data_IF_326886848257
#
_entry.id   IF_326886848257
#
_cell.length_a   1.000
_cell.length_b   1.000
_cell.length_c   1.000
_cell.angle_alpha   90.00
_cell.angle_beta   90.00
_cell.angle_gamma   90.00
#
_symmetry.space_group_name_H-M   'P 1'
#
loop_
_entity.id
_entity.type
_entity.pdbx_description
1 polymer ?
#
# COMPACT_ATOMS: atom_id res chain seq x y z
N UNK A 1 -0.71 -64.74 -9.70
CA UNK A 1 0.33 -63.26 -10.22
C UNK A 1 -0.49 -62.35 -10.15
N UNK A 2 -0.76 -61.37 -8.90
CA UNK A 2 -1.51 -59.87 -9.02
C UNK A 2 -0.84 -59.00 -10.08
N UNK A 3 -1.84 -58.38 -10.57
CA UNK A 3 -1.51 -57.53 -11.82
C UNK A 3 -1.48 -55.89 -10.54
N UNK A 4 -0.45 -55.22 -10.85
CA UNK A 4 -0.56 -54.15 -10.35
C UNK A 4 -1.01 -53.14 -11.50
N UNK A 5 -1.87 -52.17 -10.77
CA UNK A 5 -2.48 -51.30 -11.66
C UNK A 5 -1.60 -49.86 -10.97
N UNK A 6 -0.82 -48.79 -12.00
CA UNK A 6 -0.56 -48.07 -11.45
C UNK A 6 -1.42 -46.64 -11.84
N UNK A 7 -2.14 -46.03 -10.83
CA UNK A 7 -2.90 -44.80 -10.62
C UNK A 7 -2.28 -43.98 -10.77
N UNK A 8 -1.90 -43.34 -12.53
CA UNK A 8 -1.25 -41.92 -12.72
C UNK A 8 -2.46 -41.26 -12.28
N UNK A 9 -2.90 -40.63 -11.04
CA UNK A 9 -3.31 -39.27 -10.80
C UNK A 9 -2.89 -38.44 -11.34
N UNK A 10 -3.26 -37.68 -12.75
CA UNK A 10 -2.99 -36.14 -13.24
C UNK A 10 -3.39 -35.51 -11.99
N UNK A 11 -2.52 -34.30 -11.89
CA UNK A 11 -2.54 -33.18 -11.28
C UNK A 11 -3.41 -32.21 -11.96
N UNK A 12 -5.06 -31.97 -12.09
CA UNK A 12 -5.41 -30.74 -12.72
C UNK A 12 -4.35 -29.85 -11.64
N UNK A 13 -3.86 -29.10 -12.38
CA UNK A 13 -3.12 -27.65 -11.86
C UNK A 13 -4.36 -26.75 -12.52
N UNK A 14 -5.04 -26.46 -11.36
CA UNK A 14 -6.72 -25.74 -11.26
C UNK A 14 -5.84 -24.19 -11.68
N UNK A 15 -6.73 -23.93 -13.09
CA UNK A 15 -6.94 -22.77 -13.77
C UNK A 15 -7.23 -21.29 -12.64
N UNK A 16 -7.98 -22.09 -11.71
CA UNK A 16 -8.21 -21.13 -10.67
C UNK A 16 -7.17 -20.19 -9.67
N UNK A 17 -6.10 -20.53 -9.84
CA UNK A 17 -4.82 -20.02 -8.65
C UNK A 17 -4.46 -18.83 -9.46
N UNK A 18 -4.13 -19.13 -11.01
CA UNK A 18 -4.35 -17.48 -11.70
C UNK A 18 -5.14 -16.08 -11.62
N UNK A 19 -6.17 -16.43 -11.30
CA UNK A 19 -7.86 -15.30 -11.76
C UNK A 19 -7.14 -14.88 -9.97
N UNK A 20 -7.08 -15.56 -9.34
CA UNK A 20 -7.40 -14.89 -7.47
C UNK A 20 -5.91 -14.16 -7.55
N UNK A 21 -5.04 -14.40 -8.47
CA UNK A 21 -3.37 -13.69 -8.54
C UNK A 21 -3.55 -12.19 -9.06
N UNK A 22 -4.39 -11.98 -10.48
CA UNK A 22 -4.63 -11.13 -10.80
C UNK A 22 -5.11 -9.82 -10.55
N UNK A 23 -5.31 -8.28 -10.90
CA UNK A 23 -5.99 -7.33 -10.48
C UNK A 23 -7.50 -7.21 -11.48
N UNK A 24 -8.08 -6.71 -10.46
CA UNK A 24 -9.80 -6.51 -11.41
C UNK A 24 -9.58 -5.18 -11.95
N UNK A 25 -10.57 -5.01 -12.78
CA UNK A 25 -10.83 -3.21 -13.09
C UNK A 25 -10.92 -2.13 -12.09
N UNK A 26 -12.11 -2.94 -10.72
CA UNK A 26 -12.54 -2.76 -9.89
C UNK A 26 -10.84 -1.95 -8.76
N UNK A 27 -10.07 -3.20 -8.54
CA UNK A 27 -8.90 -3.25 -7.73
C UNK A 27 -8.22 -2.47 -8.42
N UNK A 28 -7.32 -2.32 -9.61
CA UNK A 28 -6.37 -1.27 -10.43
C UNK A 28 -6.84 0.36 -10.17
N UNK A 29 -7.72 0.30 -10.00
CA UNK A 29 -8.30 1.80 -9.92
C UNK A 29 -8.39 2.50 -8.61
N UNK A 30 -8.20 1.39 -7.22
CA UNK A 30 -7.68 2.32 -6.09
C UNK A 30 -6.80 1.95 -6.00
N UNK A 31 -5.58 1.48 -6.42
CA UNK A 31 -3.96 1.26 -6.79
C UNK A 31 -3.48 2.63 -6.94
N UNK A 32 -2.25 3.30 -7.09
CA UNK A 32 -1.66 4.43 -7.69
C UNK A 32 -0.93 3.73 -9.18
N UNK A 33 -1.37 5.22 -9.71
CA UNK A 33 -1.66 5.13 -11.38
C UNK A 33 -0.20 4.07 -11.91
N UNK A 34 0.58 3.97 -11.50
CA UNK A 34 2.00 3.64 -11.79
C UNK A 34 1.56 1.74 -11.61
N UNK A 35 0.70 1.52 -10.76
CA UNK A 35 0.55 0.08 -10.93
C UNK A 35 -0.15 -0.80 -12.24
N UNK A 36 -0.81 0.23 -12.73
CA UNK A 36 -0.99 0.52 -14.67
C UNK A 36 0.23 -0.26 -15.01
N UNK A 37 1.71 -0.44 -14.92
CA UNK A 37 2.69 -0.79 -15.47
C UNK A 37 3.03 -1.93 -15.30
N UNK A 38 2.51 -2.67 -14.57
CA UNK A 38 2.56 -4.10 -14.30
C UNK A 38 2.60 -4.83 -15.24
N UNK A 39 3.05 -6.37 -15.73
CA UNK A 39 2.54 -7.16 -16.68
C UNK A 39 1.33 -7.64 -16.94
N UNK A 40 1.20 -7.77 -18.23
CA UNK A 40 0.03 -8.35 -18.59
C UNK A 40 -0.51 -9.30 -17.75
N UNK A 41 -0.31 -10.18 -17.46
CA UNK A 41 -0.55 -11.56 -16.43
C UNK A 41 -0.71 -10.84 -15.21
N UNK A 42 -0.64 -9.87 -14.80
CA UNK A 42 -1.14 -9.61 -13.40
C UNK A 42 -2.28 -9.02 -13.73
N UNK A 43 -3.29 -8.71 -14.54
CA UNK A 43 -4.53 -8.22 -14.99
C UNK A 43 -5.61 -8.98 -15.14
N UNK A 44 -6.75 -9.17 -14.31
CA UNK A 44 -7.55 -10.20 -15.02
C UNK A 44 -8.69 -9.49 -16.58
N UNK A 45 -9.15 -10.35 -17.10
CA UNK A 45 -9.33 -9.49 -18.33
C UNK A 45 -10.47 -8.54 -18.90
N UNK A 46 -11.26 -7.53 -17.47
CA UNK A 46 -11.80 -6.73 -17.47
C UNK A 46 -10.63 -5.51 -17.07
N UNK A 47 -9.47 -5.90 -17.02
CA UNK A 47 -8.70 -5.13 -16.55
C UNK A 47 -7.84 -5.36 -17.44
N UNK A 48 -7.21 -5.10 -18.85
CA UNK A 48 -6.20 -5.75 -19.72
C UNK A 48 -5.80 -4.06 -20.75
N UNK A 49 -7.15 -3.93 -20.76
CA UNK A 49 -7.35 -2.39 -21.21
C UNK A 49 -6.77 -1.50 -20.74
N UNK A 50 -6.65 -1.32 -19.24
CA UNK A 50 -6.11 -0.74 -18.43
C UNK A 50 -4.30 -0.73 -18.51
N UNK A 51 -4.07 -1.33 -18.54
CA UNK A 51 -2.61 -1.34 -18.98
C UNK A 51 -1.78 -0.53 -19.61
N UNK A 52 -0.90 0.20 -18.81
CA UNK A 52 -0.08 1.37 -19.58
C UNK A 52 1.66 1.20 -19.84
N UNK A 53 1.89 1.17 -21.25
CA UNK A 53 3.36 1.60 -20.86
C UNK A 53 4.16 2.67 -20.30
N UNK A 54 4.46 2.73 -19.23
CA UNK A 54 5.24 3.16 -18.06
C UNK A 54 6.49 3.22 -17.19
N UNK A 55 7.28 4.09 -17.63
CA UNK A 55 8.15 3.66 -17.10
C UNK A 55 8.15 3.86 -15.29
N UNK A 56 8.39 2.49 -14.77
CA UNK A 56 7.87 2.15 -13.01
C UNK A 56 8.89 3.39 -12.54
N UNK A 57 8.67 3.47 -11.17
CA UNK A 57 9.03 4.55 -10.27
C UNK A 57 10.34 4.25 -9.84
N UNK A 58 10.77 2.90 -9.25
CA UNK A 58 12.20 2.29 -9.35
C UNK A 58 12.17 0.98 -8.88
N UNK A 59 13.35 0.01 -8.57
CA UNK A 59 13.04 -1.10 -8.00
C UNK A 59 12.28 -1.45 -7.47
N UNK A 60 11.56 -3.01 -7.08
CA UNK A 60 10.73 -3.38 -6.04
C UNK A 60 9.24 -2.92 -6.08
N UNK A 61 9.32 -2.37 -7.65
CA UNK A 61 7.89 -1.63 -7.81
C UNK A 61 6.38 -2.50 -7.70
N UNK A 62 7.40 -3.73 -8.36
CA UNK A 62 6.32 -5.09 -8.21
C UNK A 62 5.70 -5.33 -6.61
N UNK A 63 7.02 -5.27 -5.99
CA UNK A 63 5.77 -5.45 -4.43
C UNK A 63 5.55 -4.33 -4.28
N UNK A 64 5.43 -3.03 -4.23
CA UNK A 64 5.08 -2.42 -3.86
C UNK A 64 3.27 -2.05 -4.14
N UNK A 65 3.46 -2.71 -5.73
CA UNK A 65 1.79 -2.74 -6.21
C UNK A 65 0.85 -3.97 -6.18
N UNK A 66 2.20 -5.47 -5.71
CA UNK A 66 1.45 -6.23 -4.46
C UNK A 66 0.74 -5.93 -3.14
N UNK A 67 1.50 -4.64 -2.52
CA UNK A 67 1.24 -4.48 -1.31
C UNK A 67 0.05 -3.63 -1.41
N UNK A 68 0.20 -2.98 -2.50
CA UNK A 68 -1.39 -2.28 -2.84
C UNK A 68 -2.62 -2.67 -2.85
N UNK A 69 -2.65 -4.12 -3.93
CA UNK A 69 -3.49 -5.01 -4.24
C UNK A 69 -4.08 -5.39 -2.64
N UNK A 70 -2.60 -6.39 -1.81
CA UNK A 70 -3.26 -6.84 -0.58
C UNK A 70 -3.95 -5.75 0.17
N UNK A 71 -3.57 -4.44 0.37
CA UNK A 71 -4.98 -3.51 0.87
C UNK A 71 -6.41 -3.29 0.48
N UNK A 72 -6.12 -3.21 -0.74
CA UNK A 72 -7.80 -3.77 -1.48
C UNK A 72 -8.59 -4.63 -0.91
N UNK A 73 -7.62 -5.93 -0.97
CA UNK A 73 -7.96 -7.01 -0.47
C UNK A 73 -8.72 -7.27 0.94
N UNK A 74 -8.32 -6.03 1.79
CA UNK A 74 -8.12 -6.17 3.34
C UNK A 74 -7.01 -7.45 3.82
N UNK A 75 -6.42 -8.01 2.77
CA UNK A 75 -5.43 -8.92 3.19
C UNK A 75 -3.83 -7.61 3.86
N UNK A 76 -3.99 -7.11 4.97
CA UNK A 76 -3.31 -6.43 5.70
C UNK A 76 -2.08 -7.44 6.03
N UNK A 77 -2.19 -8.60 6.31
CA UNK A 77 -0.54 -9.11 6.94
C UNK A 77 0.02 -9.15 5.53
N UNK A 78 -0.42 -9.52 4.11
CA UNK A 78 0.21 -9.67 3.18
C UNK A 78 0.93 -8.28 2.59
N UNK A 79 0.22 -7.54 2.65
CA UNK A 79 0.43 -5.76 2.79
C UNK A 79 1.47 -5.60 3.51
N UNK A 80 2.01 -5.82 4.29
CA UNK A 80 2.79 -5.76 5.60
C UNK A 80 4.03 -6.47 5.02
N UNK A 81 3.66 -7.52 4.60
CA UNK A 81 5.02 -8.28 4.27
C UNK A 81 5.76 -7.63 2.88
N UNK A 82 4.59 -7.37 1.82
CA UNK A 82 5.58 -6.79 0.79
C UNK A 82 5.58 -5.54 1.00
N UNK A 83 5.33 -4.36 1.38
CA UNK A 83 5.94 -2.85 1.95
C UNK A 83 7.15 -3.03 2.82
N UNK A 84 7.14 -4.54 3.61
CA UNK A 84 8.43 -5.15 4.30
C UNK A 84 9.45 -5.37 3.70
N UNK A 85 9.92 -6.22 1.97
CA UNK A 85 10.21 -6.67 1.06
C UNK A 85 10.56 -4.95 0.69
N UNK A 86 10.14 -4.31 -0.14
CA UNK A 86 10.36 -3.01 -0.25
C UNK A 86 11.23 -2.42 0.48
N UNK A 87 11.32 -2.20 1.70
CA UNK A 87 11.60 -1.40 2.96
C UNK A 87 13.57 -1.91 2.76
N UNK A 88 13.22 -3.43 3.15
CA UNK A 88 14.55 -4.39 3.20
C UNK A 88 15.24 -4.33 2.34
N UNK A 89 15.03 -4.21 0.89
CA UNK A 89 15.72 -4.28 -0.62
C UNK A 89 16.18 -3.13 -0.59
N UNK A 90 15.85 -1.91 -0.81
CA UNK A 90 15.85 -0.52 -1.17
C UNK A 90 17.20 -0.10 -0.56
N UNK A 91 17.55 1.16 -0.89
CA UNK A 91 18.65 1.98 -0.57
C UNK A 91 17.50 3.04 0.23
N UNK A 92 17.95 3.76 1.26
CA UNK A 92 17.24 4.70 2.03
C UNK A 92 16.66 5.88 1.07
N UNK A 93 17.84 6.37 0.03
CA UNK A 93 16.89 7.34 -0.81
C UNK A 93 16.16 6.80 -1.49
N UNK A 94 15.41 5.76 -2.52
CA UNK A 94 15.08 4.83 -2.87
C UNK A 94 13.16 5.67 -2.79
N UNK A 95 12.95 6.07 -3.96
CA UNK A 95 11.90 6.88 -4.09
C UNK A 95 10.28 6.36 -4.00
N UNK A 96 10.00 5.42 -3.88
CA UNK A 96 9.01 4.38 -3.12
C UNK A 96 8.41 4.53 -1.42
N UNK A 97 10.25 4.61 -0.61
CA UNK A 97 9.96 4.26 0.69
C UNK A 97 8.92 5.09 1.50
N UNK A 98 8.91 7.08 0.99
CA UNK A 98 7.70 7.63 1.66
C UNK A 98 6.77 7.33 1.94
N UNK A 99 6.13 6.38 0.44
CA UNK A 99 4.98 5.65 0.62
C UNK A 99 4.72 4.43 1.18
N UNK A 100 5.80 3.37 0.93
CA UNK A 100 6.01 2.51 1.07
C UNK A 100 5.70 2.19 2.49
N UNK A 101 6.20 3.41 3.71
CA UNK A 101 6.05 3.42 4.83
C UNK A 101 4.77 3.53 5.37
N UNK A 102 4.24 4.84 4.52
CA UNK A 102 2.64 5.46 4.78
C UNK A 102 1.79 3.92 4.59
N UNK A 103 1.88 3.47 3.53
CA UNK A 103 0.94 2.30 3.30
C UNK A 103 0.95 0.76 4.18
N UNK A 104 2.22 0.64 4.21
CA UNK A 104 2.41 0.09 5.58
C UNK A 104 2.31 0.19 7.10
N UNK A 105 1.72 1.27 7.48
CA UNK A 105 1.43 2.16 8.48
C UNK A 105 0.10 2.07 8.15
N UNK A 106 -0.63 2.25 7.25
CA UNK A 106 -2.31 1.99 7.02
C UNK A 106 -2.72 0.36 7.29
N UNK A 107 -1.79 -0.57 6.67
CA UNK A 107 -2.05 -2.09 6.91
C UNK A 107 -2.27 -2.92 8.45
N UNK A 108 -0.57 -2.06 8.81
CA UNK A 108 -0.64 -1.65 10.68
C UNK A 108 -2.11 -1.75 11.45
N UNK A 109 -1.96 -0.19 11.10
CA UNK A 109 -3.44 0.34 11.81
C UNK A 109 -4.66 -0.62 11.55
N UNK A 110 -4.81 -1.15 10.18
CA UNK A 110 -6.16 -1.75 9.77
C UNK A 110 -6.00 -3.24 10.56
N UNK A 111 -4.81 -3.55 11.18
CA UNK A 111 -4.73 -4.83 12.04
C UNK A 111 -4.61 -4.71 13.44
N UNK A 112 -5.09 -3.64 13.96
CA UNK A 112 -5.17 -3.33 15.24
C UNK A 112 -3.49 -3.16 15.79
N UNK A 113 -2.20 -3.12 15.21
CA UNK A 113 -0.96 -2.99 15.47
C UNK A 113 -0.85 -1.50 16.03
N UNK A 114 -1.24 -0.96 16.85
CA UNK A 114 -1.23 0.58 16.75
C UNK A 114 0.05 1.03 16.85
N UNK A 115 1.29 0.50 17.75
CA UNK A 115 2.88 1.70 17.93
C UNK A 115 3.28 1.00 16.65
N UNK A 116 3.21 -0.31 16.24
CA UNK A 116 3.99 -0.12 14.68
C UNK A 116 3.24 0.81 13.24
N UNK A 117 1.78 0.88 13.50
CA UNK A 117 1.47 1.74 12.63
C UNK A 117 1.71 3.30 13.01
N UNK A 118 2.11 3.65 14.25
CA UNK A 118 2.21 5.22 14.23
C UNK A 118 4.06 5.18 14.33
N UNK A 119 5.27 3.95 14.37
CA UNK A 119 6.44 3.91 13.88
C UNK A 119 6.52 4.29 12.39
N UNK A 120 5.41 3.55 11.37
CA UNK A 120 5.49 3.44 9.93
C UNK A 120 5.32 5.01 9.64
N UNK A 121 3.77 5.78 9.88
CA UNK A 121 3.72 7.00 9.41
C UNK A 121 4.94 8.03 10.38
N UNK A 122 5.83 7.55 11.25
CA UNK A 122 6.58 8.93 11.63
C UNK A 122 7.55 8.53 10.76
N UNK A 123 8.06 7.06 9.99
CA UNK A 123 9.44 6.67 8.91
C UNK A 123 8.88 7.80 8.06
N UNK A 124 7.65 7.48 7.56
CA UNK A 124 7.02 7.96 6.33
C UNK A 124 7.39 9.66 5.97
N UNK A 125 7.40 10.22 7.51
CA UNK A 125 7.42 11.47 7.43
C UNK A 125 8.93 12.39 7.75
N UNK A 126 9.69 10.93 8.39
CA UNK A 126 11.11 11.31 8.35
C UNK A 126 11.95 11.24 7.26
N UNK A 127 11.45 10.38 6.39
CA UNK A 127 12.12 10.24 4.44
C UNK A 127 11.77 11.18 3.97
N UNK A 128 10.52 11.51 4.01
CA UNK A 128 10.06 13.20 3.41
C UNK A 128 9.50 13.70 4.30
N UNK A 129 9.80 14.75 4.47
CA UNK A 129 9.25 15.98 5.18
C UNK A 129 8.04 16.91 4.81
N UNK A 130 8.09 17.07 3.81
CA UNK A 130 7.06 17.81 2.50
C UNK A 130 6.10 17.03 2.16
N UNK A 131 5.73 15.35 2.53
CA UNK A 131 4.97 14.27 1.98
C UNK A 131 3.96 14.52 2.57
N UNK A 132 2.86 15.74 2.10
CA UNK A 132 1.85 16.14 2.79
C UNK A 132 0.76 15.11 3.04
N UNK A 133 0.39 13.72 2.14
CA UNK A 133 -0.32 12.56 2.33
C UNK A 133 0.13 11.93 3.71
N UNK A 134 1.10 11.96 4.22
CA UNK A 134 1.69 11.18 5.59
C UNK A 134 1.24 11.71 6.72
N UNK A 135 1.18 13.33 6.34
CA UNK A 135 0.43 13.85 7.75
C UNK A 135 -0.57 13.71 7.34
N UNK A 136 -1.52 14.27 6.71
CA UNK A 136 -3.09 13.53 6.73
C UNK A 136 -3.44 12.70 7.32
N UNK A 137 -2.67 10.93 6.39
CA UNK A 137 -3.18 10.03 6.86
C UNK A 137 -2.91 9.68 8.42
N UNK A 138 -1.48 10.33 9.00
CA UNK A 138 -1.17 10.47 10.41
C UNK A 138 -2.18 10.59 11.31
N UNK A 139 -2.97 11.96 10.90
CA UNK A 139 -3.77 13.13 11.59
C UNK A 139 -5.71 11.99 11.63
N UNK A 140 -5.49 11.50 10.25
CA UNK A 140 -7.16 10.78 10.53
C UNK A 140 -7.01 9.32 11.12
N UNK A 141 -5.93 8.76 11.74
CA UNK A 141 -5.11 7.71 12.27
C UNK A 141 -5.51 8.24 13.88
N UNK A 142 -4.79 9.38 13.64
CA UNK A 142 -5.08 9.98 15.31
C UNK A 142 -6.47 10.16 15.86
N UNK A 143 -7.19 10.73 14.93
CA UNK A 143 -8.75 10.56 15.06
C UNK A 143 -9.41 9.27 15.50
N UNK A 144 -8.89 8.42 14.53
CA UNK A 144 -9.43 6.98 14.92
C UNK A 144 -9.53 5.90 16.23
N UNK A 145 -8.07 6.81 16.56
CA UNK A 145 -7.96 6.41 18.40
C UNK A 145 -8.46 7.12 19.19
N UNK A 146 -9.09 8.06 18.81
CA UNK A 146 -9.48 9.68 19.39
C UNK A 146 -8.96 10.22 19.85
N UNK A 147 -7.70 10.37 19.51
CA UNK A 147 -6.19 11.11 19.90
C UNK A 147 -6.72 12.52 18.99
N UNK A 148 -7.65 13.34 19.23
CA UNK A 148 -7.89 14.49 18.52
C UNK A 148 -6.64 16.19 18.36
N UNK A 149 -6.01 15.83 20.07
CA UNK A 149 -5.08 16.42 19.69
C UNK A 149 -3.83 16.20 18.71
N UNK A 150 -3.03 14.78 19.24
CA UNK A 150 -2.38 14.37 18.42
C UNK A 150 -2.44 14.85 16.84
N UNK A 151 -3.38 14.63 16.35
CA UNK A 151 -4.46 14.80 14.63
C UNK A 151 -4.12 16.28 14.70
N UNK A 152 -4.20 17.41 15.38
CA UNK A 152 -3.90 18.75 15.46
C UNK A 152 -2.39 19.30 15.32
N UNK A 153 -1.51 18.84 16.21
CA UNK A 153 -0.06 18.58 16.15
C UNK A 153 0.61 17.93 15.10
N UNK A 154 0.05 17.06 14.50
CA UNK A 154 0.61 16.52 13.22
C UNK A 154 0.33 17.28 12.27
N UNK A 155 -1.08 17.72 12.04
CA UNK A 155 -1.53 18.61 11.07
C UNK A 155 -0.95 20.13 10.98
N UNK A 156 -0.48 20.82 12.32
CA UNK A 156 0.41 21.81 12.41
C UNK A 156 2.20 21.64 12.13
N UNK A 157 2.58 20.40 12.06
CA UNK A 157 3.64 20.00 12.12
C UNK A 157 4.21 19.80 10.39
N UNK A 158 2.67 19.40 9.68
CA UNK A 158 2.92 19.27 8.30
C UNK A 158 2.54 20.67 7.28
N UNK A 159 1.98 21.39 8.43
CA UNK A 159 2.09 22.55 7.60
C UNK A 159 3.25 23.81 7.99
N UNK A 160 4.09 23.18 9.14
CA UNK A 160 5.63 23.92 9.20
C UNK A 160 6.52 23.87 8.52
N UNK A 161 6.72 22.65 7.08
CA UNK A 161 6.57 21.92 6.01
C UNK A 161 6.34 22.29 4.39
N UNK A 162 4.99 22.45 4.53
CA UNK A 162 4.30 22.74 3.50
C UNK A 162 3.26 23.09 4.00
N UNK A 163 3.57 24.85 3.86
CA UNK A 163 2.63 25.89 4.67
C UNK A 163 1.31 26.37 3.37
N UNK A 164 1.93 26.01 2.29
CA UNK A 164 0.75 26.39 1.25
C UNK A 164 -0.29 24.96 0.86
N UNK A 165 0.02 24.05 2.21
CA UNK A 165 -0.80 22.92 1.30
C UNK A 165 -2.65 22.67 2.04
N UNK A 166 -3.69 22.99 0.98
CA UNK A 166 -4.76 23.28 0.93
C UNK A 166 -5.76 22.43 1.84
N UNK A 167 -5.32 21.17 1.44
CA UNK A 167 -5.51 19.65 1.84
C UNK A 167 -5.16 19.75 3.47
N UNK A 168 -4.18 19.83 4.46
CA UNK A 168 -3.54 19.95 5.62
C UNK A 168 -4.37 21.09 6.41
N UNK A 169 -4.31 22.61 5.81
CA UNK A 169 -5.25 23.92 6.52
C UNK A 169 -6.53 23.25 6.23
N UNK A 170 -7.38 22.87 5.18
CA UNK A 170 -8.98 22.17 5.62
C UNK A 170 -8.62 20.99 6.96
N UNK A 171 -8.06 20.23 6.99
CA UNK A 171 -8.19 19.13 8.29
C UNK A 171 -8.01 19.94 9.72
N UNK A 172 -7.35 20.72 9.43
CA UNK A 172 -6.79 21.40 10.72
C UNK A 172 -7.67 22.34 11.00
N UNK A 173 -8.56 23.20 10.04
CA UNK A 173 -9.93 24.03 10.46
C UNK A 173 -11.17 22.97 10.86
N UNK A 174 -11.17 21.96 10.13
CA UNK A 174 -12.23 20.71 10.42
C UNK A 174 -11.81 20.40 11.89
N UNK A 175 -10.72 20.27 12.78
CA UNK A 175 -10.77 19.81 14.05
C UNK A 175 -10.75 20.48 15.57
N UNK A 176 -10.63 21.83 14.64
CA UNK A 176 -10.00 23.19 15.50
C UNK A 176 -12.04 23.84 15.80
N UNK A 177 -13.22 23.16 14.98
CA UNK A 177 -14.63 23.49 15.35
C UNK A 177 -14.89 22.87 16.14
#
# INVERSE_FOLDING_TARGET
>A
MKKFIILFTMLIFSKLSFAEYAVSRAEIMQMPPFCRGLSIQNFQADAKDLKKNITMPGEHTQHFCHGMKAIVRKNYETAVQEFGYVQGHSTSQHVLLPATSLYKAEALGKSGKIAEALTEYNKAIQLKNTYVQAYKKLSEYYISLKQKDNAIETLKLGLKYSPNSKSLKKRLKALQK
#
